data_IF_547125027313
#
_entry.id   IF_547125027313
#
_cell.length_a   1.000
_cell.length_b   1.000
_cell.length_c   1.000
_cell.angle_alpha   90.00
_cell.angle_beta   90.00
_cell.angle_gamma   90.00
#
_symmetry.space_group_name_H-M   'P 1'
#
loop_
_entity.id
_entity.type
_entity.pdbx_description
1 polymer ?
#
# COMPACT_ATOMS: atom_id res chain seq x y z
N UNK A 1 1.37 17.45 3.89
CA UNK A 1 1.06 16.26 4.05
C UNK A 1 0.16 16.19 3.34
N UNK A 2 -0.28 14.75 2.62
CA UNK A 2 -1.29 14.38 1.47
C UNK A 2 -1.64 13.06 1.76
N UNK A 3 -2.74 12.86 1.31
CA UNK A 3 -3.28 11.45 1.61
C UNK A 3 -4.12 10.98 0.57
N UNK A 4 -4.23 9.83 0.43
CA UNK A 4 -4.65 8.76 -0.74
C UNK A 4 -5.53 7.80 -0.25
N UNK A 5 -6.19 7.30 -1.03
CA UNK A 5 -7.02 5.80 -1.24
C UNK A 5 -6.32 5.27 -1.77
N UNK A 6 -6.12 4.02 -2.23
CA UNK A 6 -5.66 2.65 -2.95
C UNK A 6 -5.78 1.50 -2.38
N UNK A 7 -6.72 0.49 -2.95
CA UNK A 7 -6.29 -1.35 -2.61
C UNK A 7 -7.04 -0.84 -0.77
N UNK A 8 -8.43 0.07 -0.80
CA UNK A 8 -9.06 0.06 0.54
C UNK A 8 -7.99 0.45 1.94
N UNK A 9 -6.59 1.14 1.19
CA UNK A 9 -6.21 1.25 2.41
C UNK A 9 -5.41 2.85 1.97
N UNK A 10 -5.95 3.54 3.32
CA UNK A 10 -5.39 5.57 3.46
C UNK A 10 -3.54 5.19 3.24
N UNK A 11 -3.00 6.19 2.46
CA UNK A 11 -1.49 6.56 2.56
C UNK A 11 -1.27 7.30 2.59
N UNK A 12 -0.19 8.12 3.02
CA UNK A 12 -0.21 9.41 4.02
C UNK A 12 1.59 9.68 3.78
N UNK A 13 1.74 10.68 3.18
CA UNK A 13 2.63 11.19 2.90
C UNK A 13 3.23 12.11 3.85
N UNK A 14 4.09 11.66 4.51
CA UNK A 14 4.89 13.24 5.63
C UNK A 14 5.85 13.61 5.11
N UNK A 15 5.95 15.04 5.02
CA UNK A 15 6.96 16.13 4.33
C UNK A 15 8.45 16.03 4.85
N UNK A 16 8.43 15.18 6.45
CA UNK A 16 9.70 14.93 6.89
C UNK A 16 10.07 14.05 6.07
N UNK A 17 10.98 13.63 5.28
CA UNK A 17 11.93 12.60 4.83
C UNK A 17 11.03 11.87 3.41
N UNK A 18 9.48 12.04 2.99
CA UNK A 18 8.21 11.79 2.83
C UNK A 18 8.23 10.04 2.49
N UNK A 19 8.43 9.99 3.85
CA UNK A 19 7.32 8.63 4.45
C UNK A 19 6.56 8.48 4.13
N UNK A 20 6.05 7.19 3.39
CA UNK A 20 4.48 6.71 3.04
C UNK A 20 4.19 6.19 4.17
N UNK A 21 2.86 5.84 4.94
CA UNK A 21 2.23 5.42 6.06
C UNK A 21 1.14 4.66 5.24
N UNK A 22 1.25 3.86 5.63
CA UNK A 22 -0.24 2.75 5.05
C UNK A 22 -0.80 2.61 6.01
N UNK A 23 -2.50 3.02 6.36
CA UNK A 23 -3.56 2.57 7.29
C UNK A 23 -4.31 1.65 6.81
N UNK A 24 -4.61 0.37 7.31
CA UNK A 24 -5.79 -0.19 6.78
C UNK A 24 -7.10 0.19 7.64
N UNK A 25 -8.33 -0.45 6.66
CA UNK A 25 -9.51 -0.63 7.45
C UNK A 25 -9.45 -0.62 8.78
N UNK A 26 -8.59 -1.76 9.07
CA UNK A 26 -8.84 -2.37 10.57
C UNK A 26 -8.06 -1.65 11.95
N UNK A 27 -7.90 -0.05 11.45
CA UNK A 27 -6.72 1.12 12.14
C UNK A 27 -5.10 0.53 12.12
N UNK A 28 -5.00 -0.78 11.86
CA UNK A 28 -3.31 -1.26 11.59
C UNK A 28 -2.73 -0.15 10.99
N UNK A 29 -1.34 0.15 10.65
CA UNK A 29 -1.05 0.87 10.71
C UNK A 29 0.69 0.42 10.41
N UNK A 30 1.32 0.92 8.75
CA UNK A 30 2.72 0.08 8.51
C UNK A 30 3.72 1.33 7.48
N UNK A 31 5.51 1.12 7.99
CA UNK A 31 5.65 2.21 6.83
C UNK A 31 6.30 1.79 6.13
N UNK A 32 5.86 2.13 4.84
CA UNK A 32 5.95 1.11 3.09
C UNK A 32 7.13 1.94 2.65
N UNK A 33 7.65 3.10 3.38
CA UNK A 33 9.00 3.71 2.63
C UNK A 33 9.42 4.98 3.36
N UNK A 34 10.59 5.31 3.64
CA UNK A 34 11.14 6.30 4.43
C UNK A 34 12.17 6.87 3.66
N UNK A 35 12.06 8.27 4.29
CA UNK A 35 13.52 9.04 3.23
C UNK A 35 13.87 8.63 1.81
N UNK A 36 12.59 8.98 1.13
CA UNK A 36 12.96 8.52 -0.09
C UNK A 36 13.02 9.67 -0.79
N UNK A 37 12.45 10.85 -1.21
CA UNK A 37 12.04 11.74 -1.91
C UNK A 37 12.60 13.21 -1.30
N UNK A 38 13.84 13.06 0.04
CA UNK A 38 14.64 14.35 0.45
C UNK A 38 14.54 15.48 -0.86
N UNK A 39 14.58 16.70 -0.63
CA UNK A 39 14.94 18.14 -1.56
C UNK A 39 14.05 18.11 -2.92
N UNK A 40 13.08 17.00 -3.06
CA UNK A 40 12.06 16.97 -4.37
C UNK A 40 11.49 18.50 -4.03
N UNK A 41 10.54 18.83 -4.89
CA UNK A 41 9.35 19.77 -4.54
C UNK A 41 8.44 19.10 -4.23
N UNK A 42 7.18 19.63 -3.32
CA UNK A 42 5.95 18.40 -2.78
C UNK A 42 5.50 17.80 -3.71
N UNK A 43 5.40 18.77 -4.91
CA UNK A 43 3.76 18.28 -5.83
C UNK A 43 4.84 16.99 -6.47
N UNK A 44 5.82 16.93 -6.54
CA UNK A 44 6.83 16.04 -7.74
C UNK A 44 7.16 14.57 -6.31
N UNK A 45 7.55 15.10 -5.10
CA UNK A 45 7.71 13.92 -3.82
C UNK A 45 6.22 13.28 -3.84
N UNK A 46 5.01 13.90 -3.92
CA UNK A 46 3.69 13.16 -3.92
C UNK A 46 3.48 11.91 -5.16
N UNK A 47 3.20 12.94 -6.55
CA UNK A 47 3.35 12.03 -7.81
C UNK A 47 4.38 10.88 -7.32
N UNK A 48 5.43 10.86 -7.45
CA UNK A 48 6.49 9.77 -6.91
C UNK A 48 6.14 8.72 -6.02
N UNK A 49 5.64 9.09 -4.83
CA UNK A 49 5.09 8.39 -3.56
C UNK A 49 4.03 7.00 -4.17
N UNK A 50 2.92 8.10 -4.91
CA UNK A 50 1.59 7.35 -5.74
C UNK A 50 1.99 6.45 -6.62
N UNK A 51 3.19 6.74 -7.70
CA UNK A 51 3.19 5.69 -9.22
C UNK A 51 4.39 4.59 -7.92
N UNK A 52 5.25 4.92 -6.67
CA UNK A 52 5.92 3.83 -5.78
C UNK A 52 4.69 2.82 -5.33
N UNK A 53 3.56 3.25 -4.63
CA UNK A 53 2.93 2.55 -3.82
C UNK A 53 1.97 1.24 -4.90
N UNK A 54 1.72 2.31 -6.26
CA UNK A 54 0.77 1.26 -7.13
C UNK A 54 1.96 0.65 -7.68
N UNK A 55 2.98 0.82 -7.83
CA UNK A 55 4.22 -0.54 -8.65
C UNK A 55 4.59 -1.33 -7.35
N UNK A 56 4.59 -1.12 -6.36
CA UNK A 56 4.86 -2.19 -5.05
C UNK A 56 3.19 -2.72 -5.01
N UNK A 57 1.71 -2.15 -5.19
CA UNK A 57 0.92 -2.77 -4.92
C UNK A 57 0.00 -3.03 -5.86
N UNK A 58 0.40 -4.00 -6.84
CA UNK A 58 -0.61 -4.34 -8.17
C UNK A 58 -2.22 -4.68 -7.53
N UNK A 59 -3.13 -3.95 -8.27
CA UNK A 59 -4.37 -4.07 -8.85
C UNK A 59 -5.06 -5.47 -8.17
N UNK A 60 -5.84 -6.17 -7.27
CA UNK A 60 -6.33 -7.24 -6.97
C UNK A 60 -4.87 -8.75 -6.67
N UNK A 61 -3.87 -8.03 -6.30
CA UNK A 61 -2.90 -8.37 -5.40
C UNK A 61 -3.21 -8.47 -4.04
N UNK A 62 -3.44 -8.84 -3.18
CA UNK A 62 -3.04 -8.49 -1.45
C UNK A 62 -1.51 -9.26 -1.34
N UNK A 63 -0.54 -8.17 -1.31
CA UNK A 63 0.82 -8.08 -0.84
C UNK A 63 0.45 -8.30 0.58
N UNK A 64 0.77 -9.29 1.43
CA UNK A 64 0.85 -10.02 2.43
C UNK A 64 2.48 -9.50 3.00
N UNK A 65 2.86 -8.59 3.88
CA UNK A 65 4.09 -8.31 4.51
C UNK A 65 4.19 -9.87 5.37
N UNK A 66 5.93 -10.06 5.03
CA UNK A 66 6.56 -10.85 6.04
C UNK A 66 5.69 -11.13 7.20
N UNK A 67 6.03 -12.23 8.21
CA UNK A 67 5.46 -12.54 9.49
C UNK A 67 6.67 -11.78 9.79
N UNK A 68 6.58 -10.97 11.18
CA UNK A 68 7.52 -9.72 11.76
C UNK A 68 8.17 -10.64 12.89
N UNK A 69 6.99 -11.49 13.32
CA UNK A 69 7.33 -12.48 14.84
C UNK A 69 8.23 -13.93 14.55
N UNK A 70 8.88 -13.79 12.89
CA UNK A 70 9.98 -14.92 12.46
C UNK A 70 11.10 -14.07 11.65
N UNK A 71 11.96 -14.16 11.53
CA UNK A 71 12.80 -13.85 10.85
C UNK A 71 12.18 -14.52 9.29
N UNK A 72 12.63 -13.17 8.24
CA UNK A 72 12.54 -14.23 6.91
C UNK A 72 13.77 -13.97 5.87
N UNK A 73 14.04 -15.72 5.66
CA UNK A 73 14.74 -16.03 5.04
C UNK A 73 14.67 -15.38 3.57
N UNK A 74 15.79 -14.83 2.96
CA UNK A 74 15.91 -14.83 0.83
C UNK A 74 14.70 -15.77 0.25
N UNK A 75 13.88 -15.49 0.27
CA UNK A 75 13.26 -16.99 -0.83
C UNK A 75 11.93 -17.40 -0.17
N UNK A 76 11.82 -16.32 1.04
CA UNK A 76 10.23 -16.90 1.33
C UNK A 76 8.90 -16.03 1.74
N UNK A 77 9.10 -15.55 0.04
CA UNK A 77 8.01 -14.32 -0.40
C UNK A 77 6.94 -15.42 -0.51
N UNK A 78 6.01 -15.53 0.45
CA UNK A 78 4.93 -16.02 0.33
C UNK A 78 3.47 -14.45 -0.51
N UNK A 79 3.57 -15.09 -2.00
CA UNK A 79 2.47 -14.45 -2.78
C UNK A 79 1.37 -15.16 -2.70
N UNK A 80 0.23 -14.92 -1.77
CA UNK A 80 -0.85 -15.20 -1.65
C UNK A 80 -2.08 -14.83 -2.55
N UNK A 81 -2.60 -15.67 -3.58
CA UNK A 81 -3.61 -15.21 -4.12
C UNK A 81 -4.57 -14.94 -3.76
N UNK A 82 -5.66 -14.57 -4.26
CA UNK A 82 -6.72 -13.51 -3.91
C UNK A 82 -7.67 -14.37 -3.26
N UNK A 83 -8.29 -14.55 -1.92
CA UNK A 83 -8.96 -14.62 -1.03
C UNK A 83 -10.20 -15.22 -1.80
N UNK A 84 -10.71 -16.23 -2.33
CA UNK A 84 -12.28 -16.53 -3.24
C UNK A 84 -13.51 -16.47 -2.39
N UNK A 85 -13.11 -16.68 -1.26
CA UNK A 85 -14.31 -16.90 -0.01
C UNK A 85 -14.89 -14.98 0.14
N UNK A 86 -13.54 -14.02 -0.05
CA UNK A 86 -14.19 -12.64 -0.25
C UNK A 86 -13.41 -12.07 -1.07
N UNK A 87 -13.95 -12.26 -2.37
CA UNK A 87 -13.72 -11.54 -3.53
C UNK A 87 -13.72 -10.03 -3.74
N UNK A 88 -11.95 -9.54 -4.47
CA UNK A 88 -12.09 -8.43 -3.82
C UNK A 88 -12.35 -7.83 -5.53
N UNK A 89 -13.44 -6.93 -5.55
CA UNK A 89 -14.08 -5.99 -6.74
C UNK A 89 -12.72 -5.25 -7.32
N UNK A 90 -12.16 -5.42 -8.48
CA UNK A 90 -11.12 -4.55 -9.03
C UNK A 90 -12.21 -3.53 -10.38
N UNK A 91 -11.61 -2.25 -9.73
CA UNK A 91 -12.05 -1.22 -10.81
C UNK A 91 -11.33 -0.61 -11.54
N UNK A 92 -11.63 -0.90 -12.87
CA UNK A 92 -10.57 -0.99 -13.88
C UNK A 92 -10.51 0.23 -14.55
N UNK A 93 -11.57 0.78 -14.20
CA UNK A 93 -11.45 2.44 -14.73
C UNK A 93 -10.97 3.09 -13.55
N UNK A 94 -10.72 2.96 -11.73
CA UNK A 94 -9.89 3.53 -10.72
C UNK A 94 -8.55 3.13 -10.67
N UNK A 95 -8.19 1.90 -11.54
CA UNK A 95 -6.83 1.15 -11.00
C UNK A 95 -6.74 0.79 -9.77
N UNK A 96 -8.17 0.67 -9.17
CA UNK A 96 -7.75 0.21 -7.46
C UNK A 96 -8.76 -1.07 -7.10
N UNK A 97 -8.67 -1.50 -6.54
CA UNK A 97 -9.65 -2.55 -5.43
C UNK A 97 -10.07 -2.53 -4.23
N UNK A 98 -11.44 -3.18 -4.25
CA UNK A 98 -12.12 -2.76 -2.74
C UNK A 98 -12.75 -3.97 -2.34
N UNK A 99 -12.73 -4.59 -1.21
CA UNK A 99 -13.03 -5.58 -0.41
C UNK A 99 -14.49 -4.89 -0.38
N UNK A 100 -15.50 -6.40 -0.32
CA UNK A 100 -16.98 -5.88 0.20
C UNK A 100 -16.92 -5.55 1.70
N UNK A 101 -17.53 -4.38 1.94
CA UNK A 101 -17.53 -3.98 2.97
C UNK A 101 -18.64 -5.06 4.00
N UNK A 102 -18.10 -5.74 4.98
CA UNK A 102 -19.00 -6.44 5.58
C UNK A 102 -20.48 -5.43 6.43
N UNK A 103 -21.29 -6.41 5.84
CA UNK A 103 -22.46 -5.74 6.39
C UNK A 103 -22.85 -6.35 8.28
#
# INVERSE_FOLDING_TARGET
MSKFTYNDAEYIVEPSGYDIRRVMPDGSSSLVAANLYYGLPVQEAEAKAQALVKSIQPVGIKVVGPDITRPNMIGDLKIVGPDISRPNFIYWDKDSTSFPKSS
#
